data_IF_896271354225
#
_entry.id   IF_896271354225
#
_cell.length_a   1.000
_cell.length_b   1.000
_cell.length_c   1.000
_cell.angle_alpha   90.00
_cell.angle_beta   90.00
_cell.angle_gamma   90.00
#
_symmetry.space_group_name_H-M   'P 1'
#
loop_
_entity.id
_entity.type
_entity.pdbx_description
1 polymer ?
#
# COMPACT_ATOMS: atom_id res chain seq x y z
N UNK A 1 -17.48 1.40 23.67
CA UNK A 1 -17.07 0.49 22.58
C UNK A 1 -16.45 1.50 21.50
N UNK A 2 -15.48 1.00 21.32
CA UNK A 2 -15.03 2.39 19.99
C UNK A 2 -15.90 1.71 18.91
N UNK A 3 -16.12 2.74 17.97
CA UNK A 3 -17.25 2.75 16.82
C UNK A 3 -15.81 2.27 15.82
N UNK A 4 -16.28 1.10 14.99
CA UNK A 4 -15.48 0.48 13.79
C UNK A 4 -14.85 1.97 12.45
N UNK A 5 -13.82 2.68 12.60
CA UNK A 5 -13.74 3.32 11.27
C UNK A 5 -14.45 3.14 10.13
N UNK A 6 -14.01 4.08 9.33
CA UNK A 6 -14.84 3.81 7.77
C UNK A 6 -14.22 2.55 7.31
N UNK A 7 -12.55 2.83 7.27
CA UNK A 7 -11.93 1.72 6.65
C UNK A 7 -12.03 0.08 7.24
N UNK A 8 -12.53 -0.01 8.35
CA UNK A 8 -12.56 -1.07 8.75
C UNK A 8 -13.94 -1.70 8.55
N UNK A 9 -15.18 -1.06 8.35
CA UNK A 9 -16.13 -0.81 7.67
C UNK A 9 -15.95 -2.04 5.88
N UNK A 10 -14.99 -0.95 5.13
CA UNK A 10 -15.20 -1.66 3.77
C UNK A 10 -13.89 -2.91 4.10
N UNK A 11 -13.45 -3.17 4.69
CA UNK A 11 -12.23 -4.16 4.99
C UNK A 11 -13.43 -5.12 5.46
N UNK A 12 -13.70 -5.38 6.21
CA UNK A 12 -14.78 -6.02 6.84
C UNK A 12 -15.98 -6.29 5.59
N UNK A 13 -16.63 -5.88 4.90
CA UNK A 13 -17.53 -5.96 4.26
C UNK A 13 -16.55 -7.02 3.16
N UNK A 14 -15.69 -6.01 2.86
CA UNK A 14 -15.07 -7.59 1.50
C UNK A 14 -14.81 -8.69 1.78
N UNK A 15 -13.90 -8.75 3.17
CA UNK A 15 -13.71 -10.01 4.59
C UNK A 15 -15.39 -11.35 3.87
N UNK A 16 -16.51 -10.36 4.18
CA UNK A 16 -17.62 -10.83 4.69
C UNK A 16 -17.96 -11.37 3.24
N UNK A 17 -17.83 -10.55 2.13
CA UNK A 17 -18.55 -11.05 0.83
C UNK A 17 -17.42 -12.47 0.36
N UNK A 18 -15.99 -12.11 0.69
CA UNK A 18 -15.43 -12.96 -0.19
C UNK A 18 -15.39 -14.61 0.43
N UNK A 19 -16.02 -14.69 1.44
CA UNK A 19 -16.08 -16.28 2.61
C UNK A 19 -17.56 -16.13 2.39
N UNK A 20 -18.79 -15.64 2.10
CA UNK A 20 -20.30 -16.27 1.91
C UNK A 20 -20.81 -15.79 1.20
N UNK A 21 -20.36 -15.09 -0.12
CA UNK A 21 -21.47 -14.19 -0.71
C UNK A 21 -21.22 -15.27 -1.68
N UNK A 22 -22.64 -15.67 -2.32
CA UNK A 22 -22.12 -16.36 -3.49
C UNK A 22 -21.66 -15.67 -5.14
N UNK A 23 -22.15 -14.11 -5.08
CA UNK A 23 -21.47 -13.37 -5.77
C UNK A 23 -20.90 -12.48 -5.51
N UNK A 24 -19.49 -12.34 -4.99
CA UNK A 24 -18.31 -12.00 -4.18
C UNK A 24 -18.10 -10.80 -5.04
N UNK A 25 -17.50 -11.25 -5.93
CA UNK A 25 -17.22 -10.59 -7.60
C UNK A 25 -17.82 -9.04 -7.65
N UNK A 26 -19.11 -9.43 -7.58
CA UNK A 26 -20.44 -7.53 -7.60
C UNK A 26 -19.95 -7.26 -6.42
N UNK A 27 -19.75 -7.35 -5.07
CA UNK A 27 -19.43 -6.83 -3.94
C UNK A 27 -18.34 -6.06 -3.90
N UNK A 28 -17.17 -6.84 -4.43
CA UNK A 28 -15.98 -6.39 -4.53
C UNK A 28 -16.13 -5.39 -5.84
N UNK A 29 -16.55 -5.28 -6.76
CA UNK A 29 -16.44 -4.40 -7.72
C UNK A 29 -17.18 -3.15 -7.25
N UNK A 30 -18.08 -3.05 -6.59
CA UNK A 30 -18.84 -2.16 -5.89
C UNK A 30 -18.22 -1.10 -5.14
N UNK A 31 -16.86 -1.58 -4.24
CA UNK A 31 -16.21 -0.80 -3.24
C UNK A 31 -15.52 0.29 -4.16
N UNK A 32 -15.45 1.40 -3.35
CA UNK A 32 -15.11 2.98 -4.03
C UNK A 32 -13.23 2.69 -3.40
N UNK A 33 -12.55 1.25 -3.04
CA UNK A 33 -11.10 0.80 -2.70
C UNK A 33 -10.75 -0.36 -3.73
N UNK A 34 -9.41 0.09 -4.06
CA UNK A 34 -8.85 -0.98 -4.93
C UNK A 34 -8.64 -2.01 -3.88
N UNK A 35 -8.94 -3.20 -4.70
CA UNK A 35 -9.10 -4.18 -3.98
C UNK A 35 -8.86 -5.59 -4.94
N UNK A 36 -8.25 -6.76 -4.85
CA UNK A 36 -7.58 -7.16 -5.13
C UNK A 36 -7.23 -8.99 -4.40
N UNK A 37 -7.56 -9.71 -5.38
CA UNK A 37 -7.26 -11.32 -4.44
C UNK A 37 -5.87 -11.87 -5.58
N UNK A 38 -4.72 -12.45 -4.62
CA UNK A 38 -4.58 -13.84 -4.85
C UNK A 38 -4.42 -14.76 -4.55
N UNK A 39 -4.15 -15.78 -5.68
CA UNK A 39 -3.79 -17.40 -4.88
C UNK A 39 -3.03 -17.41 -3.58
N UNK A 40 -2.51 -18.69 -3.51
CA UNK A 40 -1.76 -19.21 -2.24
C UNK A 40 -0.50 -18.81 -2.68
N UNK A 41 -0.07 -19.14 -4.37
CA UNK A 41 1.22 -18.83 -4.59
C UNK A 41 1.45 -17.28 -5.00
N UNK A 42 0.59 -16.52 -4.93
CA UNK A 42 0.59 -14.94 -4.97
C UNK A 42 0.15 -14.40 -6.38
N UNK A 43 -0.43 -15.37 -7.29
CA UNK A 43 -0.39 -14.96 -8.65
C UNK A 43 -2.14 -14.26 -8.59
N UNK A 44 -2.28 -13.34 -8.90
CA UNK A 44 -3.49 -12.12 -8.97
C UNK A 44 -4.73 -13.10 -9.91
N UNK A 45 -5.64 -13.45 -9.21
CA UNK A 45 -6.60 -14.08 -9.50
C UNK A 45 -7.96 -13.19 -10.04
N UNK A 46 -8.11 -11.85 -9.36
CA UNK A 46 -9.21 -10.62 -9.40
C UNK A 46 -8.85 -9.40 -8.78
N UNK A 47 -9.00 -8.42 -9.74
CA UNK A 47 -8.90 -7.45 -9.09
C UNK A 47 -10.15 -6.26 -9.44
N UNK A 48 -10.56 -5.28 -8.45
CA UNK A 48 -11.83 -4.67 -8.99
C UNK A 48 -11.41 -3.27 -9.50
N UNK A 49 -12.42 -2.43 -10.67
CA UNK A 49 -11.96 -1.42 -11.53
C UNK A 49 -10.94 -0.34 -10.83
N UNK A 50 -11.10 -0.03 -8.46
CA UNK A 50 -10.31 1.05 -8.26
C UNK A 50 -8.90 0.55 -8.56
N UNK A 51 -8.70 -1.02 -8.56
CA UNK A 51 -7.34 -1.23 -8.95
C UNK A 51 -6.59 -0.50 -10.47
N UNK A 52 -7.66 0.00 -11.17
CA UNK A 52 -6.82 0.12 -12.42
C UNK A 52 -6.78 1.81 -12.48
N UNK A 53 -7.66 2.50 -11.53
CA UNK A 53 -7.50 3.79 -11.18
C UNK A 53 -6.34 4.46 -10.28
N UNK A 54 -5.93 3.14 -9.47
CA UNK A 54 -5.33 3.25 -8.80
C UNK A 54 -3.77 2.92 -9.23
N UNK A 55 -3.15 2.44 -9.57
CA UNK A 55 -1.88 1.55 -10.08
C UNK A 55 -1.64 2.45 -11.26
N UNK A 56 -2.53 3.06 -12.03
CA UNK A 56 -2.24 3.50 -13.23
C UNK A 56 -2.16 2.70 -14.63
N UNK A 57 -2.84 1.64 -14.61
CA UNK A 57 -2.45 -0.02 -15.63
C UNK A 57 -3.63 -0.86 -15.13
N UNK A 58 -3.73 -1.62 -16.18
CA UNK A 58 -4.38 -2.97 -15.80
C UNK A 58 -3.37 -4.40 -15.42
N UNK A 59 -3.85 -4.61 -14.13
CA UNK A 59 -3.73 -5.82 -13.75
C UNK A 59 -3.63 -6.87 -14.60
N UNK A 60 -3.18 -7.64 -14.79
CA UNK A 60 -3.11 -9.35 -15.67
C UNK A 60 -2.64 -9.84 -14.59
N UNK A 61 -4.14 -11.19 -14.72
CA UNK A 61 -4.70 -12.22 -13.84
C UNK A 61 -3.81 -13.09 -13.71
N UNK A 62 -3.22 -13.73 -13.29
CA UNK A 62 -2.25 -14.83 -13.46
C UNK A 62 -0.79 -14.94 -13.74
N UNK A 63 -0.69 -13.37 -14.28
CA UNK A 63 0.77 -12.91 -14.33
C UNK A 63 1.12 -12.13 -13.36
N UNK A 64 0.40 -11.05 -13.07
CA UNK A 64 0.85 -10.26 -12.12
C UNK A 64 0.97 -10.77 -10.56
N UNK A 65 2.10 -11.05 -9.54
CA UNK A 65 2.07 -11.71 -8.68
C UNK A 65 2.43 -10.56 -7.09
N UNK A 66 1.68 -10.85 -6.68
CA UNK A 66 1.85 -10.04 -4.95
C UNK A 66 1.31 -9.13 -5.08
N UNK A 67 1.10 -8.09 -6.04
CA UNK A 67 0.54 -6.97 -5.79
C UNK A 67 0.31 -6.48 -7.68
N UNK A 68 -0.77 -5.57 -7.39
CA UNK A 68 -1.37 -5.17 -9.07
C UNK A 68 -0.24 -3.62 -9.27
N UNK A 69 0.28 -3.30 -8.60
CA UNK A 69 1.03 -2.01 -8.44
C UNK A 69 2.71 -2.46 -9.93
N UNK A 70 2.68 -1.58 -10.24
CA UNK A 70 3.79 -1.19 -11.54
C UNK A 70 5.11 -1.54 -10.25
N UNK A 71 6.04 -0.97 -9.69
CA UNK A 71 6.82 -1.12 -9.00
C UNK A 71 6.24 -0.62 -7.72
N UNK A 72 7.17 -0.49 -6.27
CA UNK A 72 6.40 -0.65 -5.46
C UNK A 72 8.20 0.32 -4.52
N UNK A 73 7.92 0.99 -3.26
CA UNK A 73 8.79 1.67 -2.48
C UNK A 73 8.63 1.14 -1.10
N UNK A 74 8.82 2.01 -0.08
CA UNK A 74 8.71 1.77 1.46
C UNK A 74 8.42 2.75 1.27
N UNK A 75 7.93 3.38 2.96
CA UNK A 75 7.08 4.18 3.32
C UNK A 75 8.07 5.37 3.10
N UNK A 76 9.54 5.44 3.26
CA UNK A 76 10.40 6.44 3.18
C UNK A 76 11.33 6.60 1.81
N UNK A 77 10.76 5.78 0.86
CA UNK A 77 11.06 6.27 -0.79
C UNK A 77 12.06 4.95 -1.18
N UNK A 78 12.34 3.75 -0.28
CA UNK A 78 13.53 2.97 -0.86
C UNK A 78 12.90 1.94 -1.53
N UNK A 79 13.83 1.24 -2.47
CA UNK A 79 12.80 0.13 -3.12
C UNK A 79 12.18 -1.14 -2.62
N UNK A 80 10.97 -1.38 -2.72
CA UNK A 80 10.20 -2.76 -2.15
C UNK A 80 10.00 -3.81 -3.18
N UNK A 81 10.59 -4.63 -3.46
CA UNK A 81 10.58 -5.86 -4.27
C UNK A 81 9.44 -6.24 -4.02
N UNK A 82 8.06 -6.69 -5.21
CA UNK A 82 6.73 -7.26 -5.10
C UNK A 82 6.88 -8.29 -3.83
N UNK A 83 7.94 -9.09 -3.90
CA UNK A 83 8.04 -10.77 -3.34
C UNK A 83 8.28 -10.56 -1.27
N UNK A 84 8.69 -8.94 -1.21
CA UNK A 84 8.54 -8.28 -0.19
C UNK A 84 7.36 -7.57 0.44
N UNK A 85 6.68 -7.29 -0.26
CA UNK A 85 5.84 -6.50 0.07
C UNK A 85 4.85 -7.34 1.22
N UNK A 86 3.79 -6.26 1.67
CA UNK A 86 2.53 -6.57 2.84
C UNK A 86 1.83 -8.16 2.33
N UNK A 87 1.71 -7.75 1.27
CA UNK A 87 0.82 -8.88 0.80
C UNK A 87 1.72 -10.17 0.68
N UNK A 88 2.45 -10.06 0.08
CA UNK A 88 3.49 -11.57 0.08
C UNK A 88 3.81 -11.86 1.70
N UNK A 89 4.32 -10.48 2.70
CA UNK A 89 4.71 -11.72 3.94
C UNK A 89 3.58 -11.77 4.38
N UNK A 90 1.66 -11.45 4.25
CA UNK A 90 0.97 -11.82 4.73
C UNK A 90 0.57 -13.44 4.05
N UNK A 91 0.48 -13.38 3.11
CA UNK A 91 0.37 -15.02 2.33
C UNK A 91 1.71 -16.09 3.09
N UNK A 92 2.89 -15.89 2.90
CA UNK A 92 4.35 -16.74 3.70
C UNK A 92 4.05 -16.51 5.48
N UNK A 93 3.62 -15.80 6.25
CA UNK A 93 3.24 -15.24 6.93
C UNK A 93 2.00 -16.53 7.46
N UNK A 94 1.37 -16.35 6.82
CA UNK A 94 -0.25 -16.65 6.48
C UNK A 94 -1.20 -16.02 8.20
N UNK A 95 -1.02 -14.80 8.08
CA UNK A 95 -1.54 -13.97 9.06
C UNK A 95 -1.69 -12.50 8.31
N UNK A 96 -2.57 -11.99 9.11
CA UNK A 96 -3.14 -9.98 8.70
C UNK A 96 -1.57 -8.89 8.86
N UNK A 97 -1.39 -8.39 7.86
CA UNK A 97 -0.53 -7.45 8.22
C UNK A 97 -1.22 -5.90 7.52
N UNK A 98 -0.92 -5.39 9.25
CA UNK A 98 -2.09 -3.96 9.47
C UNK A 98 -0.63 -3.30 9.84
N UNK A 99 -1.15 -1.58 9.44
CA UNK A 99 -0.09 -0.08 9.69
C UNK A 99 1.15 0.10 9.18
N UNK A 100 1.37 -0.59 7.93
CA UNK A 100 2.43 -1.12 6.97
C UNK A 100 1.97 0.33 6.00
N UNK A 101 2.35 1.18 5.85
CA UNK A 101 2.42 1.99 4.53
C UNK A 101 3.75 1.80 3.59
N UNK A 102 3.14 1.56 2.28
CA UNK A 102 3.77 1.27 0.67
C UNK A 102 3.61 2.44 0.18
N UNK A 103 4.54 3.08 -1.42
CA UNK A 103 4.51 3.93 -1.84
C UNK A 103 4.51 3.29 -3.75
N UNK A 104 3.46 2.99 -4.68
CA UNK A 104 2.91 2.45 -5.81
C UNK A 104 3.74 3.49 -6.50
N UNK A 105 4.53 3.03 -7.47
CA UNK A 105 5.40 4.23 -8.60
C UNK A 105 4.27 3.49 -10.34
N UNK A 106 3.72 4.72 -10.46
CA UNK A 106 2.99 4.44 -11.60
C UNK A 106 3.82 4.11 -12.69
N UNK A 107 3.26 3.65 -14.22
CA UNK A 107 3.95 3.86 -15.38
C UNK A 107 4.02 5.16 -16.02
N UNK A 108 3.23 6.39 -14.94
CA UNK A 108 3.56 7.74 -16.07
C UNK A 108 4.16 8.31 -15.21
N UNK A 109 5.19 7.73 -13.98
CA UNK A 109 5.36 7.98 -12.98
C UNK A 109 5.03 8.69 -12.04
N UNK A 110 4.24 9.05 -11.33
CA UNK A 110 3.49 9.47 -10.37
C UNK A 110 2.87 8.26 -9.50
N UNK A 111 3.09 8.86 -8.29
CA UNK A 111 3.27 8.14 -6.79
C UNK A 111 2.03 8.11 -6.16
N UNK A 112 1.30 7.24 -5.61
CA UNK A 112 0.57 6.89 -4.73
C UNK A 112 1.23 6.37 -3.01
N UNK A 113 1.03 6.54 -2.58
CA UNK A 113 1.68 6.57 -1.14
C UNK A 113 -0.28 5.38 -0.44
N UNK A 114 -0.01 3.75 0.10
CA UNK A 114 -1.45 3.37 0.45
C UNK A 114 -0.76 2.40 1.72
N UNK A 115 -1.53 2.54 2.74
CA UNK A 115 -1.62 1.10 3.12
C UNK A 115 -2.80 -0.19 3.05
N UNK A 116 -1.74 -1.01 2.92
CA UNK A 116 -2.47 -2.21 2.50
C UNK A 116 -2.99 -3.09 3.46
N UNK A 117 -4.00 -3.92 3.59
CA UNK A 117 -4.92 -4.75 4.68
C UNK A 117 -5.00 -5.99 3.58
N UNK A 118 -3.59 -6.91 3.51
CA UNK A 118 -3.67 -7.76 3.24
C UNK A 118 -4.59 -8.89 4.29
N UNK A 119 -4.92 -9.69 3.77
CA UNK A 119 -5.57 -10.94 4.57
C UNK A 119 -5.91 -12.17 4.36
N UNK A 120 -5.64 -13.11 4.71
CA UNK A 120 -5.18 -14.92 4.27
C UNK A 120 -6.47 -15.04 3.98
N UNK A 121 -6.84 -16.17 3.46
CA UNK A 121 -7.73 -16.63 2.50
C UNK A 121 -7.74 -18.58 3.21
N UNK A 122 -8.52 -18.93 3.91
CA UNK A 122 -8.50 -20.46 4.26
C UNK A 122 -9.50 -20.99 3.56
N UNK A 123 -9.81 -22.37 3.25
CA UNK A 123 -11.11 -23.21 2.88
C UNK A 123 -11.45 -24.26 4.45
N UNK A 124 -12.46 -25.00 4.07
CA UNK A 124 -12.83 -25.58 5.37
C UNK A 124 -11.76 -26.49 6.14
N UNK A 125 -10.59 -26.45 5.57
CA UNK A 125 -10.02 -27.74 5.89
C UNK A 125 -8.82 -27.04 6.45
N UNK A 126 -8.96 -25.80 6.36
CA UNK A 126 -7.39 -24.71 7.35
C UNK A 126 -6.59 -24.55 6.33
N UNK A 127 -6.51 -25.11 4.89
CA UNK A 127 -5.63 -25.07 4.00
C UNK A 127 -5.47 -23.27 3.50
N UNK A 128 -4.52 -22.90 3.33
CA UNK A 128 -4.42 -20.90 2.41
C UNK A 128 -4.79 -21.57 1.49
N UNK A 129 -5.42 -20.69 0.89
CA UNK A 129 -5.96 -20.80 -1.20
C UNK A 129 -5.44 -19.29 -1.36
N UNK A 130 -5.24 -18.25 -0.85
CA UNK A 130 -4.94 -17.34 -1.03
C UNK A 130 -4.97 -16.13 -0.16
N UNK A 131 -5.40 -14.52 -0.63
CA UNK A 131 -5.24 -13.61 -0.05
C UNK A 131 -6.41 -12.71 -0.41
N UNK A 132 -6.85 -11.58 0.01
CA UNK A 132 -7.91 -10.61 -0.37
C UNK A 132 -6.45 -9.66 0.20
N UNK A 133 -6.46 -8.05 -0.17
CA UNK A 133 -6.13 -7.11 0.03
C UNK A 133 -6.55 -5.78 -0.59
N UNK A 134 -7.03 -5.10 0.48
CA UNK A 134 -7.89 -3.64 -0.23
C UNK A 134 -6.28 -2.41 0.17
N UNK A 135 -6.41 -1.74 -0.85
CA UNK A 135 -5.32 -0.07 -1.02
C UNK A 135 -5.83 0.68 -0.41
N UNK A 136 -5.67 1.47 1.08
CA UNK A 136 -6.59 2.91 1.32
C UNK A 136 -5.25 3.74 1.13
N UNK A 137 -5.51 4.88 0.00
CA UNK A 137 -5.15 5.64 -0.46
C UNK A 137 -4.78 6.58 1.10
N UNK A 138 -3.31 7.36 1.14
CA UNK A 138 -3.20 8.10 2.05
C UNK A 138 -2.15 8.84 1.76
N UNK A 139 -1.72 9.24 0.32
CA UNK A 139 -0.66 9.73 0.08
C UNK A 139 -0.44 11.32 0.58
N UNK A 140 -1.64 11.85 0.87
CA UNK A 140 -1.60 13.26 1.27
C UNK A 140 -1.24 13.05 2.95
N UNK A 141 -1.58 12.27 3.49
CA UNK A 141 -1.53 11.92 4.92
C UNK A 141 0.38 11.84 5.11
N UNK A 142 0.99 10.61 4.03
CA UNK A 142 1.80 10.79 4.03
C UNK A 142 3.04 11.38 3.10
N UNK A 143 2.76 12.44 2.90
CA UNK A 143 3.37 13.57 2.20
C UNK A 143 4.07 14.35 3.07
N UNK A 144 2.70 14.43 4.15
CA UNK A 144 2.91 15.47 5.28
C UNK A 144 3.82 14.76 6.20
N UNK A 145 3.62 13.70 6.62
CA UNK A 145 4.12 13.18 7.56
C UNK A 145 6.20 13.18 7.61
N UNK A 146 5.90 12.68 6.13
CA UNK A 146 7.29 12.78 5.58
C UNK A 146 8.07 14.03 5.59
N UNK A 147 7.26 15.04 4.81
CA UNK A 147 7.68 16.58 5.21
C UNK A 147 8.16 17.32 6.78
N UNK A 148 7.48 16.53 7.27
CA UNK A 148 7.42 17.11 9.08
C UNK A 148 8.96 16.40 9.66
N UNK A 149 9.01 14.97 8.76
CA UNK A 149 10.36 14.61 8.91
C UNK A 149 11.63 15.08 8.41
N UNK A 150 11.21 15.61 7.27
CA UNK A 150 12.34 16.59 7.06
C UNK A 150 12.72 17.43 7.54
N UNK A 151 12.05 18.25 7.71
CA UNK A 151 12.28 19.85 9.13
C UNK A 151 12.66 18.96 10.21
N UNK A 152 12.51 18.04 10.84
CA UNK A 152 12.99 17.87 12.11
C UNK A 152 14.51 17.22 11.99
N UNK A 153 14.69 16.41 10.66
CA UNK A 153 15.91 16.01 10.74
C UNK A 153 17.22 17.31 10.35
N UNK A 154 16.40 18.27 9.71
CA UNK A 154 17.31 19.53 9.22
C UNK A 154 17.60 20.49 10.55
N UNK A 155 16.70 20.67 11.32
CA UNK A 155 16.87 21.30 12.50
C UNK A 155 17.45 20.84 13.38
N UNK A 156 17.58 19.33 13.74
CA UNK A 156 18.76 18.40 14.55
C UNK A 156 20.00 18.47 13.79
N UNK A 157 20.17 18.25 12.44
CA UNK A 157 21.58 18.86 11.53
C UNK A 157 22.18 20.17 12.02
N UNK A 158 21.17 21.03 11.93
CA UNK A 158 21.59 22.53 12.16
C UNK A 158 21.93 22.77 14.01
N UNK A 159 21.48 21.88 14.81
CA UNK A 159 21.99 21.82 16.30
C UNK A 159 23.24 20.91 16.54
N UNK A 160 23.72 20.22 15.88
CA UNK A 160 24.76 19.39 15.79
C UNK A 160 26.01 19.87 15.65
N UNK A 161 26.88 19.71 16.25
CA UNK A 161 28.40 20.11 16.55
C UNK A 161 29.23 19.33 15.48
N UNK A 162 28.55 17.97 15.73
CA UNK A 162 29.34 16.95 15.00
C UNK A 162 28.89 16.96 13.02
N UNK A 163 30.07 17.33 12.16
CA UNK A 163 30.23 17.69 11.45
C UNK A 163 29.49 15.98 10.25
N UNK A 164 30.04 15.12 10.50
CA UNK A 164 29.74 14.04 10.15
C UNK A 164 28.37 13.51 10.14
N UNK A 165 27.60 13.77 11.67
CA UNK A 165 26.72 13.44 12.10
C UNK A 165 25.39 14.15 11.47
N UNK A 166 25.66 15.80 11.52
CA UNK A 166 24.81 17.08 10.86
C UNK A 166 24.46 16.13 9.25
N UNK A 167 26.32 15.67 8.85
CA UNK A 167 25.63 15.31 6.64
C UNK A 167 24.61 14.26 6.86
N UNK A 168 24.89 13.18 7.82
CA UNK A 168 24.39 12.28 7.77
C UNK A 168 22.67 12.87 7.51
N UNK A 169 22.17 13.51 8.51
CA UNK A 169 20.95 14.06 9.28
C UNK A 169 20.37 14.87 7.79
N UNK A 170 21.29 15.97 7.52
CA UNK A 170 21.07 16.41 6.05
C UNK A 170 20.67 15.75 4.88
N UNK A 171 21.18 14.68 4.59
CA UNK A 171 21.08 13.63 3.43
C UNK A 171 19.55 13.26 3.80
N UNK A 172 19.26 12.68 5.19
CA UNK A 172 18.18 12.24 5.42
C UNK A 172 16.72 12.73 5.44
N UNK A 173 17.16 14.41 5.78
CA UNK A 173 15.75 15.41 5.26
C UNK A 173 15.73 15.59 3.65
N UNK A 174 16.85 15.96 3.12
CA UNK A 174 16.62 16.10 1.60
C UNK A 174 15.80 14.71 0.84
N UNK A 175 16.54 13.30 1.41
CA UNK A 175 15.60 12.21 0.89
C UNK A 175 14.06 12.23 1.35
N UNK A 176 13.33 12.56 2.52
CA UNK A 176 12.02 12.56 3.36
C UNK A 176 11.50 13.89 2.39
N UNK A 177 12.16 14.60 2.15
CA UNK A 177 11.44 15.79 1.32
C UNK A 177 11.14 16.13 -0.26
N UNK A 178 12.25 14.49 -0.84
CA UNK A 178 12.04 14.94 -2.36
C UNK A 178 11.01 13.58 -2.26
N UNK A 179 10.99 12.63 -1.86
CA UNK A 179 9.73 12.14 -1.88
C UNK A 179 8.38 12.55 -1.21
N UNK A 180 8.41 12.96 -0.21
CA UNK A 180 7.20 14.13 0.05
C UNK A 180 6.90 15.05 -1.14
N UNK A 181 7.55 15.62 -1.92
CA UNK A 181 7.44 16.53 -3.27
C UNK A 181 7.05 15.39 -3.98
N UNK A 182 7.54 14.42 -4.57
CA UNK A 182 7.18 13.29 -5.23
C UNK A 182 5.94 12.83 -5.18
N UNK A 183 4.81 12.63 -4.21
CA UNK A 183 3.85 12.42 -4.05
C UNK A 183 2.69 13.75 -3.84
N UNK A 184 3.32 14.67 -3.81
CA UNK A 184 2.07 15.94 -3.35
C UNK A 184 2.10 16.43 -5.17
N UNK A 185 3.54 16.03 -5.89
CA UNK A 185 2.94 16.16 -7.72
C UNK A 185 2.14 15.37 -8.36
N UNK A 186 1.98 13.77 -8.13
CA UNK A 186 1.03 12.80 -8.09
C UNK A 186 -0.30 13.91 -7.81
N UNK A 187 -1.03 14.26 -7.13
CA UNK A 187 -2.45 15.22 -6.08
C UNK A 187 -2.38 15.56 -7.40
N UNK A 188 -1.78 16.65 -7.40
CA UNK A 188 -1.78 17.98 -8.52
C UNK A 188 -2.50 17.71 -9.94
N UNK A 189 -1.62 16.30 -10.80
CA UNK A 189 -2.36 15.81 -11.78
C UNK A 189 -3.82 14.91 -11.95
N UNK A 190 -4.68 15.06 -11.16
CA UNK A 190 -5.87 14.72 -11.21
C UNK A 190 -7.14 15.48 -10.50
N UNK A 191 -6.75 17.22 -11.04
CA UNK A 191 -7.53 17.69 -10.82
C UNK A 191 -8.40 18.20 -12.33
#
# INVERSE_FOLDING_TARGET
MLTPSRTDQIVETALQAVRSASDWKAVLDELPVPTYITDADGAVTYWNRACVHFAGRQPRLGQDRWCVTWELYTATGDRLLHEDCPMAAAIKGQCEIRGEVAIALRPDGTRRAFTPYPTPLFDQAGNLTGAVNLLIDVTDEQASALNEQAVRCKRLADAIHNKRDAAILSKMADGFAATALALRASTSSNG
#
